data_IF_624503628683
#
_entry.id   IF_624503628683
#
_cell.length_a   1.000
_cell.length_b   1.000
_cell.length_c   1.000
_cell.angle_alpha   90.00
_cell.angle_beta   90.00
_cell.angle_gamma   90.00
#
_symmetry.space_group_name_H-M   'P 1'
#
loop_
_entity.id
_entity.type
_entity.pdbx_description
1 polymer ?
#
# COMPACT_ATOMS: atom_id res chain seq x y z
N UNK A 1 8.94 -5.13 -14.44
CA UNK A 1 8.57 -5.84 -12.83
C UNK A 1 8.87 -7.36 -12.82
N UNK A 2 9.42 -8.09 -11.98
CA UNK A 2 9.49 -9.59 -12.24
C UNK A 2 8.08 -10.15 -11.68
N UNK A 3 7.83 -10.94 -12.66
CA UNK A 3 6.85 -12.14 -12.72
C UNK A 3 6.35 -12.70 -10.76
N UNK A 4 6.77 -12.72 -10.02
CA UNK A 4 6.67 -13.12 -9.07
C UNK A 4 6.72 -11.78 -7.85
N UNK A 5 7.43 -11.00 -8.21
CA UNK A 5 6.92 -9.85 -7.23
C UNK A 5 5.25 -9.66 -7.69
N UNK A 6 5.37 -9.22 -9.03
CA UNK A 6 3.97 -9.09 -9.42
C UNK A 6 2.85 -9.88 -9.33
N UNK A 7 3.06 -11.07 -9.02
CA UNK A 7 2.48 -12.08 -8.77
C UNK A 7 1.34 -11.94 -7.00
N UNK A 8 2.80 -11.66 -6.23
CA UNK A 8 2.67 -12.11 -4.48
C UNK A 8 1.74 -10.16 -4.55
N UNK A 9 1.56 -9.65 -5.27
CA UNK A 9 0.96 -8.08 -4.60
C UNK A 9 -0.16 -7.56 -6.03
N UNK A 10 -0.59 -8.73 -6.35
CA UNK A 10 -2.10 -8.95 -6.69
C UNK A 10 -3.34 -8.84 -5.97
N UNK A 11 -3.33 -9.04 -4.68
CA UNK A 11 -3.91 -8.44 -3.67
C UNK A 11 -4.45 -7.56 -3.41
N UNK A 12 -3.18 -6.78 -2.86
CA UNK A 12 -3.08 -5.17 -2.53
C UNK A 12 -3.34 -4.42 -3.50
N UNK A 13 -2.81 -4.82 -4.70
CA UNK A 13 -2.64 -3.46 -5.87
C UNK A 13 -4.89 -3.62 -6.58
N UNK A 14 -5.30 -4.85 -6.46
CA UNK A 14 -6.31 -4.64 -7.46
C UNK A 14 -7.80 -4.67 -6.50
N UNK A 15 -7.33 -5.30 -4.91
CA UNK A 15 -8.54 -4.60 -3.95
C UNK A 15 -8.05 -3.68 -3.14
N UNK A 16 -6.87 -2.79 -3.33
CA UNK A 16 -6.69 -1.79 -2.30
C UNK A 16 -6.69 -2.80 -0.48
N UNK A 17 -6.07 -3.82 -0.53
CA UNK A 17 -6.15 -4.56 0.90
C UNK A 17 -4.65 -3.82 1.40
N UNK A 18 -4.51 -3.23 2.33
CA UNK A 18 -3.46 -2.43 3.40
C UNK A 18 -3.63 -3.43 4.46
N UNK A 19 -3.06 -3.07 5.70
CA UNK A 19 -2.58 -3.63 6.88
C UNK A 19 -3.17 -2.12 8.15
N UNK A 20 -3.84 -2.88 9.23
CA UNK A 20 -3.97 -2.54 10.32
C UNK A 20 -3.61 -2.95 11.63
N UNK A 21 -3.54 -2.16 12.34
CA UNK A 21 -2.86 -2.35 13.50
C UNK A 21 -3.73 -2.44 15.00
N UNK A 22 -4.44 -3.17 15.37
CA UNK A 22 -5.49 -3.28 16.50
C UNK A 22 -5.02 -3.11 17.93
N UNK A 23 -3.58 -2.61 17.44
CA UNK A 23 -3.09 -2.04 18.79
C UNK A 23 -2.73 -0.56 18.96
N UNK A 24 -2.53 0.34 17.81
CA UNK A 24 -2.16 1.48 17.56
C UNK A 24 -3.38 2.14 16.96
N UNK A 25 -4.71 1.44 16.12
CA UNK A 25 -5.24 1.75 15.41
C UNK A 25 -5.18 2.30 13.86
N UNK A 26 -4.34 2.43 13.54
CA UNK A 26 -3.19 2.69 12.74
C UNK A 26 -3.56 1.58 11.06
N UNK A 27 -3.53 2.14 10.18
CA UNK A 27 -3.80 1.65 8.61
C UNK A 27 -2.63 1.87 8.23
N UNK A 28 -2.64 1.36 6.90
CA UNK A 28 -0.97 1.24 6.40
C UNK A 28 -1.36 0.61 4.99
N UNK A 29 -0.34 1.14 4.02
CA UNK A 29 -0.76 0.87 2.57
C UNK A 29 0.57 1.83 2.25
N UNK A 30 1.09 0.30 1.75
CA UNK A 30 1.25 -0.97 1.44
C UNK A 30 1.07 -1.55 2.40
N UNK A 31 0.54 -3.08 2.73
CA UNK A 31 0.25 -3.49 3.32
C UNK A 31 2.10 -4.17 4.37
N UNK A 32 2.20 -3.82 5.37
CA UNK A 32 3.65 -3.97 6.47
C UNK A 32 3.02 -5.34 7.40
N UNK A 33 3.64 -6.42 7.51
CA UNK A 33 4.42 -6.97 8.48
C UNK A 33 4.62 -6.85 9.93
N UNK A 34 5.17 -5.37 9.78
CA UNK A 34 5.74 -5.04 11.23
C UNK A 34 4.67 -3.65 11.61
N UNK A 35 4.13 -3.17 12.27
CA UNK A 35 3.99 -2.41 12.56
C UNK A 35 4.97 -1.18 13.15
N UNK A 36 5.38 0.18 12.01
CA UNK A 36 6.20 1.11 12.35
C UNK A 36 6.19 1.57 13.88
N UNK A 37 4.96 1.95 14.62
CA UNK A 37 4.76 2.72 15.84
C UNK A 37 4.92 1.50 16.80
N UNK A 38 4.44 0.25 16.72
CA UNK A 38 4.46 -0.87 17.82
C UNK A 38 5.74 -1.84 18.12
N UNK A 39 5.89 -1.75 16.33
CA UNK A 39 6.96 -2.93 16.00
C UNK A 39 6.47 -4.07 16.46
N UNK A 40 7.37 -5.11 17.43
CA UNK A 40 6.87 -6.26 17.64
C UNK A 40 5.64 -6.74 18.10
N UNK A 41 4.99 -5.52 18.87
CA UNK A 41 4.40 -5.54 19.62
C UNK A 41 2.76 -5.23 19.25
N UNK A 42 2.60 -4.85 17.82
CA UNK A 42 1.63 -4.19 17.35
C UNK A 42 1.00 -5.85 16.89
N UNK A 43 -0.06 -5.75 16.50
CA UNK A 43 -0.93 -7.04 15.96
C UNK A 43 -1.68 -6.45 14.91
N UNK A 44 -0.85 -7.14 13.42
CA UNK A 44 -1.21 -6.37 12.56
C UNK A 44 -2.35 -7.61 11.65
N UNK A 45 -3.70 -7.18 11.03
CA UNK A 45 -4.22 -7.72 10.22
C UNK A 45 -4.32 -6.76 8.81
N UNK A 46 -5.49 -7.62 8.08
CA UNK A 46 -5.53 -7.53 6.85
C UNK A 46 -6.68 -6.64 6.79
N UNK A 47 -6.94 -5.51 5.69
CA UNK A 47 -8.09 -4.63 6.15
C UNK A 47 -8.17 -4.37 4.22
N UNK A 48 -9.62 -3.81 3.89
CA UNK A 48 -9.78 -3.42 2.54
C UNK A 48 -9.95 -2.15 3.17
N UNK A 49 -8.89 -1.62 2.18
CA UNK A 49 -8.94 0.24 2.84
C UNK A 49 -10.62 1.02 1.48
N UNK A 50 -10.95 1.57 1.69
CA UNK A 50 -11.77 2.74 1.30
C UNK A 50 -10.89 3.24 0.20
N UNK A 51 -11.83 3.00 -1.65
CA UNK A 51 -11.83 3.09 -2.53
C UNK A 51 -11.69 4.65 -3.02
N UNK A 52 -11.74 5.26 -2.16
CA UNK A 52 -12.08 7.12 -2.60
C UNK A 52 -10.67 7.69 -1.50
N UNK A 53 -9.86 8.68 -1.84
CA UNK A 53 -9.17 10.02 -1.62
C UNK A 53 -9.12 11.05 -2.09
N UNK A 54 -8.32 12.03 -1.62
CA UNK A 54 -8.24 12.91 -1.70
C UNK A 54 -6.46 13.11 -2.63
N UNK A 55 -6.25 14.72 -3.48
CA UNK A 55 -4.62 14.50 -3.62
C UNK A 55 -4.52 15.18 -2.72
N UNK A 56 -3.91 14.59 -1.84
CA UNK A 56 -2.91 15.05 -0.76
C UNK A 56 -1.53 16.26 -2.14
N UNK A 57 -1.01 15.82 -2.86
CA UNK A 57 -0.30 16.55 -3.52
C UNK A 57 0.30 15.88 -4.96
N UNK A 58 0.98 16.72 -6.27
CA UNK A 58 1.10 15.88 -7.15
C UNK A 58 2.30 16.88 -8.02
N UNK A 59 2.83 15.84 -9.15
CA UNK A 59 4.22 16.70 -9.86
C UNK A 59 3.44 16.03 -11.37
N UNK A 60 3.95 16.52 -11.79
CA UNK A 60 4.33 16.96 -13.92
C UNK A 60 5.43 16.18 -13.97
N UNK A 61 5.40 14.84 -15.08
CA UNK A 61 6.36 14.47 -15.58
C UNK A 61 6.08 15.13 -17.31
N UNK A 62 7.52 16.11 -17.20
CA UNK A 62 7.73 16.89 -18.67
C UNK A 62 8.17 15.71 -19.48
N UNK A 63 8.88 14.60 -19.23
CA UNK A 63 9.61 13.71 -20.10
C UNK A 63 9.71 12.65 -19.38
N UNK A 64 8.72 11.69 -20.40
CA UNK A 64 8.27 10.43 -20.20
C UNK A 64 9.04 9.30 -20.74
N UNK A 65 9.45 8.30 -19.83
CA UNK A 65 9.84 7.02 -21.09
C UNK A 65 9.09 6.75 -22.49
N UNK A 66 9.55 6.17 -23.56
CA UNK A 66 9.40 5.84 -24.76
C UNK A 66 8.14 5.02 -24.38
N UNK A 67 8.03 3.97 -23.29
CA UNK A 67 6.75 3.28 -23.40
C UNK A 67 5.24 3.85 -22.80
N UNK A 68 5.71 5.28 -22.24
CA UNK A 68 4.68 6.06 -21.45
C UNK A 68 4.80 7.14 -22.90
N UNK A 69 5.14 7.62 -23.99
CA UNK A 69 4.95 8.60 -25.47
C UNK A 69 3.59 8.43 -25.69
#
# INVERSE_FOLDING_TARGET
MSVPRFWREIPYRYRLIGSYCEKCNETFFPPREICPRCRRSGDIKDVKLEEEGEIFSYTIIRTAPPEFD
#
